data_IF_246287054767
#
_entry.id   IF_246287054767
#
_cell.length_a   1.000
_cell.length_b   1.000
_cell.length_c   1.000
_cell.angle_alpha   90.00
_cell.angle_beta   90.00
_cell.angle_gamma   90.00
#
_symmetry.space_group_name_H-M   'P 1'
#
loop_
_entity.id
_entity.type
_entity.pdbx_description
1 polymer ?
#
# COMPACT_ATOMS: atom_id res chain seq x y z
N UNK A 1 -37.17 -8.63 57.59
CA UNK A 1 -37.63 -7.43 56.37
C UNK A 1 -37.06 -6.00 56.42
N UNK A 2 -36.29 -5.91 55.85
CA UNK A 2 -35.93 -4.43 54.97
C UNK A 2 -35.22 -4.84 53.91
N UNK A 3 -35.63 -4.58 52.47
CA UNK A 3 -35.14 -4.21 50.95
C UNK A 3 -34.50 -3.82 50.61
N UNK A 4 -34.16 -4.60 49.19
CA UNK A 4 -32.75 -4.25 48.53
C UNK A 4 -32.65 -2.81 48.29
N UNK A 5 -31.69 -2.56 47.81
CA UNK A 5 -31.55 -1.94 46.56
C UNK A 5 -29.69 -2.61 45.51
N UNK A 6 -29.93 -3.45 44.66
CA UNK A 6 -29.40 -3.70 43.25
C UNK A 6 -28.28 -2.16 42.80
N UNK A 7 -27.49 -2.25 42.10
CA UNK A 7 -27.03 -1.25 41.43
C UNK A 7 -25.92 -2.44 40.13
N UNK A 8 -26.52 -1.96 39.05
CA UNK A 8 -25.98 -2.93 37.74
C UNK A 8 -25.09 -1.54 37.26
N UNK A 9 -24.02 -2.00 36.96
CA UNK A 9 -23.24 -1.33 36.33
C UNK A 9 -23.68 -1.06 34.75
N UNK A 10 -23.89 -0.19 33.85
CA UNK A 10 -23.93 -0.08 32.83
C UNK A 10 -22.76 0.31 32.25
N UNK A 11 -22.28 -0.98 31.48
CA UNK A 11 -21.02 -0.75 30.63
C UNK A 11 -21.96 -0.54 29.17
N UNK A 12 -21.58 0.88 28.37
CA UNK A 12 -21.68 1.07 27.39
C UNK A 12 -20.62 0.68 26.18
N UNK A 13 -20.88 -0.41 25.90
CA UNK A 13 -20.29 -0.67 24.16
C UNK A 13 -21.16 0.05 23.81
N UNK A 14 -19.82 0.92 23.14
CA UNK A 14 -19.92 1.71 22.13
C UNK A 14 -19.34 1.24 20.81
N UNK A 15 -20.50 0.72 20.14
CA UNK A 15 -20.13 0.23 18.76
C UNK A 15 -20.58 1.43 17.73
N UNK A 16 -19.19 1.77 16.94
CA UNK A 16 -19.10 2.76 16.72
C UNK A 16 -18.87 2.39 15.03
N UNK A 17 -20.09 1.61 14.94
CA UNK A 17 -20.18 0.87 13.57
C UNK A 17 -20.99 2.41 12.70
N UNK A 18 -20.10 3.40 12.30
CA UNK A 18 -20.43 3.81 10.74
C UNK A 18 -20.77 3.16 9.80
N UNK A 19 -21.89 2.32 9.77
CA UNK A 19 -22.36 2.16 8.30
C UNK A 19 -22.59 3.55 7.32
N UNK A 20 -21.71 3.84 6.72
CA UNK A 20 -21.42 4.41 5.31
C UNK A 20 -22.97 3.67 4.92
N UNK A 21 -23.94 3.74 4.78
CA UNK A 21 -24.75 3.00 3.89
C UNK A 21 -25.23 4.33 2.79
N UNK A 22 -24.56 3.72 1.84
CA UNK A 22 -24.75 4.51 0.56
C UNK A 22 -26.52 4.51 -0.15
N UNK A 23 -27.04 5.29 0.65
CA UNK A 23 -28.75 5.59 0.54
C UNK A 23 -29.07 5.88 -1.18
N UNK A 24 -29.53 5.01 -1.46
CA UNK A 24 -29.93 4.69 -3.00
C UNK A 24 -30.00 6.31 -3.59
N UNK A 25 -28.84 7.02 -4.10
CA UNK A 25 -28.63 8.02 -4.98
C UNK A 25 -29.42 8.45 -5.66
N UNK A 26 -29.67 9.44 -6.12
CA UNK A 26 -30.69 9.18 -7.60
C UNK A 26 -29.74 9.15 -9.03
N UNK A 27 -29.87 9.83 -9.79
CA UNK A 27 -28.82 10.59 -11.09
C UNK A 27 -27.60 10.70 -10.65
N UNK A 28 -26.05 10.66 -11.22
CA UNK A 28 -25.50 11.29 -11.90
C UNK A 28 -25.51 12.61 -10.81
N UNK A 29 -24.64 13.10 -10.05
CA UNK A 29 -24.80 14.80 -9.70
C UNK A 29 -22.98 15.49 -9.80
N UNK A 30 -23.03 15.92 -10.61
CA UNK A 30 -21.45 16.47 -11.04
C UNK A 30 -21.43 17.84 -10.26
N UNK A 31 -22.12 18.15 -9.47
CA UNK A 31 -22.17 19.35 -8.03
C UNK A 31 -21.87 20.74 -8.98
N UNK A 32 -22.12 20.68 -9.80
CA UNK A 32 -22.36 22.21 -10.82
C UNK A 32 -20.61 22.35 -11.86
N UNK A 33 -19.62 20.89 -11.59
CA UNK A 33 -18.85 20.85 -12.29
C UNK A 33 -19.01 20.92 -13.81
N UNK A 34 -18.26 21.30 -14.88
CA UNK A 34 -18.39 21.24 -16.36
C UNK A 34 -17.59 19.07 -16.49
N UNK A 35 -18.70 18.98 -17.19
CA UNK A 35 -17.91 17.65 -17.92
C UNK A 35 -17.64 17.91 -19.80
N UNK A 36 -16.79 16.33 -19.55
CA UNK A 36 -16.96 16.53 -21.36
C UNK A 36 -16.30 15.18 -21.17
N UNK A 37 -16.80 14.62 -23.19
CA UNK A 37 -16.63 13.05 -23.26
C UNK A 37 -15.33 12.59 -22.49
N UNK A 38 -15.78 11.24 -22.29
CA UNK A 38 -15.02 10.36 -21.44
C UNK A 38 -13.44 10.48 -22.01
N UNK A 39 -13.44 10.56 -23.84
CA UNK A 39 -12.55 10.52 -24.61
C UNK A 39 -11.86 12.01 -24.83
N UNK A 40 -12.57 12.74 -23.80
CA UNK A 40 -12.18 14.17 -24.25
C UNK A 40 -11.58 14.96 -23.01
N UNK A 41 -11.18 14.51 -21.77
CA UNK A 41 -10.48 14.70 -20.75
C UNK A 41 -8.99 14.37 -20.63
N UNK A 42 -8.47 15.74 -20.60
CA UNK A 42 -6.93 15.77 -21.17
C UNK A 42 -6.19 15.01 -19.83
N UNK A 43 -5.45 14.13 -19.97
CA UNK A 43 -4.74 13.25 -18.73
C UNK A 43 -3.96 14.39 -18.32
N UNK A 44 -3.71 13.79 -16.53
CA UNK A 44 -2.56 14.60 -15.81
C UNK A 44 -1.40 13.61 -16.10
N UNK A 45 0.25 14.78 -15.99
CA UNK A 45 1.37 14.25 -16.39
C UNK A 45 1.54 13.21 -15.29
N UNK A 46 2.22 12.40 -15.07
CA UNK A 46 2.98 11.70 -14.04
C UNK A 46 3.42 12.88 -12.68
N UNK A 47 2.72 12.97 -11.63
CA UNK A 47 3.62 13.47 -10.18
C UNK A 47 3.19 13.03 -9.04
N UNK A 48 3.87 12.09 -8.22
CA UNK A 48 3.86 11.76 -7.20
C UNK A 48 3.97 12.94 -5.96
N UNK A 49 3.78 12.25 -4.84
CA UNK A 49 3.70 13.16 -3.99
C UNK A 49 5.33 13.76 -3.52
N UNK A 50 5.75 14.94 -2.59
CA UNK A 50 7.32 15.11 -2.46
C UNK A 50 7.43 13.91 -1.30
N UNK A 51 8.85 13.92 -1.04
CA UNK A 51 9.88 12.95 -0.25
C UNK A 51 9.41 11.39 -0.43
N UNK A 52 9.16 10.83 0.81
CA UNK A 52 9.44 9.45 0.32
C UNK A 52 8.14 9.40 0.41
N UNK A 53 6.93 9.59 0.71
CA UNK A 53 5.71 8.67 0.50
C UNK A 53 5.27 9.02 -1.47
N UNK A 54 5.98 10.33 -2.05
CA UNK A 54 6.26 9.86 -3.47
C UNK A 54 7.16 8.64 -4.17
N UNK A 55 8.36 8.34 -3.59
CA UNK A 55 9.07 7.47 -4.09
C UNK A 55 8.27 6.28 -3.85
N UNK A 56 8.21 5.82 -2.49
CA UNK A 56 6.84 4.13 -2.45
C UNK A 56 5.70 4.89 -3.68
N UNK A 57 4.81 5.28 -3.48
CA UNK A 57 3.57 5.83 -4.77
C UNK A 57 4.15 5.27 -6.19
N UNK A 58 5.03 5.95 -6.87
CA UNK A 58 5.98 5.37 -8.34
C UNK A 58 6.70 3.77 -8.00
N UNK A 59 7.30 3.62 -6.86
CA UNK A 59 7.68 2.23 -6.79
C UNK A 59 7.28 0.72 -6.46
N UNK A 60 5.72 1.11 -6.06
CA UNK A 60 4.74 0.21 -5.54
C UNK A 60 3.55 0.45 -6.91
N UNK A 61 3.66 1.47 -7.63
CA UNK A 61 3.10 1.11 -8.69
C UNK A 61 2.28 0.00 -9.80
N UNK A 62 0.92 -0.47 -9.49
CA UNK A 62 1.20 -1.65 -9.98
C UNK A 62 0.75 -1.75 -11.33
N UNK A 63 0.78 -2.83 -11.87
CA UNK A 63 1.01 -3.46 -13.12
C UNK A 63 -0.11 -3.89 -13.48
N UNK A 64 -1.21 -3.23 -14.37
CA UNK A 64 -2.22 -3.44 -14.95
C UNK A 64 -2.28 -4.56 -16.23
N UNK A 65 -3.37 -5.43 -16.50
CA UNK A 65 -3.72 -6.28 -17.65
C UNK A 65 -5.05 -5.88 -17.35
N UNK A 66 -5.81 -5.24 -18.29
CA UNK A 66 -7.35 -5.06 -18.72
C UNK A 66 -7.32 -6.19 -19.52
N UNK A 67 -8.09 -7.39 -18.81
CA UNK A 67 -8.44 -8.79 -19.45
C UNK A 67 -10.09 -8.50 -19.71
N UNK A 68 -10.85 -7.89 -19.31
CA UNK A 68 -12.06 -7.56 -19.78
C UNK A 68 -12.97 -6.35 -19.48
N UNK A 69 -13.74 -5.41 -20.02
CA UNK A 69 -14.30 -5.08 -19.30
C UNK A 69 -13.51 -3.10 -20.49
N UNK A 70 -13.57 -2.24 -19.94
CA UNK A 70 -13.26 -0.97 -20.27
C UNK A 70 -12.01 -1.13 -19.79
N UNK A 71 -10.74 -0.05 -20.60
CA UNK A 71 -9.71 0.43 -20.00
C UNK A 71 -9.69 1.43 -19.08
N UNK A 72 -9.06 1.73 -18.05
CA UNK A 72 -9.11 2.93 -17.28
C UNK A 72 -9.02 4.48 -18.23
N UNK A 73 -9.85 5.06 -18.06
CA UNK A 73 -9.59 6.51 -18.35
C UNK A 73 -9.43 7.54 -17.23
N UNK A 74 -8.42 8.64 -17.82
CA UNK A 74 -8.54 9.80 -16.81
C UNK A 74 -9.87 10.49 -16.52
N UNK A 75 -10.19 10.24 -15.40
CA UNK A 75 -11.81 10.72 -14.71
C UNK A 75 -12.07 12.59 -14.05
N UNK A 76 -10.93 12.98 -14.39
CA UNK A 76 -10.59 14.59 -14.22
C UNK A 76 -9.61 15.07 -14.95
N UNK A 77 -9.79 16.92 -15.91
CA UNK A 77 -8.57 17.21 -16.08
C UNK A 77 -8.20 18.02 -15.34
N UNK A 78 -6.54 19.02 -15.38
CA UNK A 78 -6.42 19.82 -14.57
C UNK A 78 -7.35 21.07 -13.85
N UNK A 79 -8.60 21.48 -14.97
CA UNK A 79 -8.83 22.68 -14.72
C UNK A 79 -10.58 21.70 -13.77
N UNK A 80 -10.57 20.69 -13.72
CA UNK A 80 -11.71 20.20 -12.79
C UNK A 80 -13.04 19.76 -13.72
N UNK A 81 -12.58 19.27 -15.04
CA UNK A 81 -13.40 18.82 -16.13
C UNK A 81 -13.71 17.59 -15.67
N UNK A 82 -14.97 17.28 -15.75
CA UNK A 82 -14.97 15.59 -14.98
C UNK A 82 -15.40 14.86 -16.35
N UNK A 83 -15.03 13.24 -16.67
CA UNK A 83 -15.51 12.67 -17.87
C UNK A 83 -17.13 12.38 -17.23
N UNK A 84 -18.04 12.30 -18.03
CA UNK A 84 -19.31 12.27 -18.27
C UNK A 84 -19.47 10.84 -18.74
N UNK A 85 -18.48 9.81 -18.64
CA UNK A 85 -18.66 8.47 -18.41
C UNK A 85 -19.29 8.21 -19.94
N UNK A 86 -19.69 6.42 -19.64
CA UNK A 86 -20.19 6.01 -21.09
C UNK A 86 -21.68 5.40 -20.49
N UNK A 87 -22.20 5.14 -21.29
CA UNK A 87 -23.72 4.79 -21.30
C UNK A 87 -23.35 3.14 -21.50
N UNK A 88 -23.91 2.39 -20.44
CA UNK A 88 -23.53 0.84 -20.13
C UNK A 88 -24.09 0.09 -21.10
N UNK A 89 -23.98 0.23 -22.50
CA UNK A 89 -24.74 -0.42 -24.06
C UNK A 89 -23.68 -0.94 -24.66
N UNK A 90 -23.84 -1.75 -25.56
CA UNK A 90 -22.89 -2.37 -26.52
C UNK A 90 -21.98 -3.34 -25.53
N UNK A 91 -21.09 -4.06 -26.46
CA UNK A 91 -20.16 -5.32 -26.09
C UNK A 91 -19.52 -4.26 -24.23
N UNK A 92 -18.97 -5.05 -23.67
CA UNK A 92 -18.18 -4.93 -22.32
C UNK A 92 -17.57 -3.66 -23.06
N UNK A 93 -16.33 -3.62 -23.80
CA UNK A 93 -15.38 -2.37 -24.02
C UNK A 93 -15.44 -1.81 -24.90
N UNK A 94 -17.14 -1.76 -25.51
CA UNK A 94 -17.08 -1.04 -26.65
C UNK A 94 -17.39 0.53 -26.31
N UNK A 95 -16.41 1.10 -27.24
CA UNK A 95 -16.46 2.87 -26.70
C UNK A 95 -15.32 3.10 -25.42
N UNK A 96 -14.73 2.21 -25.19
CA UNK A 96 -13.56 2.63 -24.12
C UNK A 96 -12.28 1.74 -24.12
N UNK A 97 -11.72 0.97 -25.39
CA UNK A 97 -10.74 0.57 -25.68
C UNK A 97 -9.41 1.01 -25.66
N UNK A 98 -9.78 2.77 -25.62
CA UNK A 98 -8.66 3.21 -26.28
C UNK A 98 -8.02 4.43 -24.82
N UNK A 99 -7.79 3.78 -23.73
CA UNK A 99 -7.80 4.29 -22.66
C UNK A 99 -6.22 4.64 -22.27
N UNK A 100 -5.27 3.87 -22.93
CA UNK A 100 -3.83 4.02 -23.47
C UNK A 100 -3.09 3.64 -22.07
N UNK A 101 -2.51 4.21 -21.83
CA UNK A 101 -1.13 4.59 -19.92
C UNK A 101 -1.93 5.46 -18.78
N UNK A 102 -3.47 6.07 -19.77
CA UNK A 102 -3.56 7.15 -18.68
C UNK A 102 -4.74 6.09 -17.62
N UNK A 103 -5.54 6.77 -16.85
CA UNK A 103 -4.94 7.16 -15.39
C UNK A 103 -4.57 6.39 -13.87
N UNK A 104 -3.69 6.07 -13.03
CA UNK A 104 -4.07 5.98 -11.68
C UNK A 104 -3.96 6.92 -10.94
N UNK A 105 -4.90 6.74 -10.12
CA UNK A 105 -4.69 8.13 -8.94
C UNK A 105 -4.11 7.51 -7.77
N UNK A 106 -3.08 8.22 -6.56
CA UNK A 106 -2.76 7.65 -5.79
C UNK A 106 -2.90 8.27 -4.62
N UNK A 107 -2.99 7.49 -3.47
CA UNK A 107 -3.22 8.12 -1.76
C UNK A 107 -2.66 7.03 -1.24
N UNK A 108 -1.43 7.61 -0.15
CA UNK A 108 -1.00 6.89 0.86
C UNK A 108 -1.79 6.99 2.25
N UNK A 109 -1.96 6.62 2.93
CA UNK A 109 -2.26 6.17 4.39
C UNK A 109 -2.08 5.67 5.15
N UNK A 110 -2.74 5.40 6.35
CA UNK A 110 -2.46 4.29 7.45
C UNK A 110 -3.66 4.16 8.33
N UNK A 111 -3.94 2.44 7.94
CA UNK A 111 -4.97 1.72 8.90
C UNK A 111 -4.42 0.69 9.88
N UNK A 112 -5.09 0.70 11.59
CA UNK A 112 -4.20 -0.16 12.23
C UNK A 112 -2.46 -0.11 12.08
N UNK A 113 -1.94 1.20 12.40
CA UNK A 113 -0.75 1.93 12.29
C UNK A 113 0.05 1.46 11.10
N UNK A 114 -0.41 0.81 10.19
CA UNK A 114 0.12 -0.09 9.02
C UNK A 114 0.19 1.01 7.69
N UNK A 115 1.24 1.15 7.13
CA UNK A 115 1.37 1.74 6.09
C UNK A 115 0.44 1.22 4.84
N UNK A 116 -0.58 1.86 3.83
CA UNK A 116 -1.17 1.52 2.98
C UNK A 116 -0.83 2.57 1.64
N UNK A 117 -0.45 2.30 0.54
CA UNK A 117 -1.44 2.92 -0.95
C UNK A 117 -1.90 2.35 -1.63
N UNK A 118 -3.20 3.35 -1.88
CA UNK A 118 -3.90 3.07 -2.62
C UNK A 118 -4.12 3.27 -4.38
N UNK A 119 -4.27 2.79 -4.98
CA UNK A 119 -4.47 3.25 -6.52
C UNK A 119 -5.93 2.84 -7.05
N UNK A 120 -6.11 4.19 -7.61
CA UNK A 120 -8.06 4.08 -7.88
C UNK A 120 -7.65 4.21 -9.57
N UNK A 121 -8.39 3.56 -10.45
CA UNK A 121 -8.55 3.52 -11.47
C UNK A 121 -10.04 3.92 -12.11
N UNK A 122 -10.15 4.49 -12.89
CA UNK A 122 -11.70 4.96 -13.05
C UNK A 122 -11.94 4.46 -14.53
N UNK A 123 -12.87 3.93 -14.76
CA UNK A 123 -13.21 3.30 -16.02
C UNK A 123 -14.69 3.74 -16.56
N UNK A 124 -15.02 4.75 -17.56
CA UNK A 124 -16.24 5.26 -18.36
C UNK A 124 -17.49 4.25 -18.24
N UNK A 125 -17.85 3.52 -18.18
CA UNK A 125 -18.25 2.01 -17.66
C UNK A 125 -17.68 0.65 -17.01
N UNK A 126 -18.88 0.04 -16.56
CA UNK A 126 -19.02 -1.32 -15.83
C UNK A 126 -19.84 -2.08 -16.81
N UNK A 127 -19.35 -3.49 -17.30
CA UNK A 127 -20.77 -4.37 -18.06
C UNK A 127 -20.13 -5.56 -17.74
N UNK A 128 -20.78 -6.57 -16.62
CA UNK A 128 -20.64 -7.86 -16.73
C UNK A 128 -21.40 -8.41 -17.17
N UNK A 129 -22.34 -8.16 -18.07
CA UNK A 129 -23.32 -9.24 -18.86
C UNK A 129 -23.92 -8.55 -20.03
N UNK A 130 -24.75 -9.16 -20.59
CA UNK A 130 -25.66 -8.70 -21.81
C UNK A 130 -27.19 -8.28 -21.25
N UNK A 131 -27.31 -7.06 -21.41
CA UNK A 131 -28.97 -6.39 -20.72
C UNK A 131 -28.39 -5.11 -20.66
N UNK A 132 -29.44 -4.29 -20.34
CA UNK A 132 -30.02 -2.85 -19.64
C UNK A 132 -29.61 -3.00 -18.39
N UNK A 133 -29.72 -3.70 -17.29
CA UNK A 133 -29.55 -4.03 -16.33
C UNK A 133 -28.10 -4.82 -15.62
N UNK A 134 -27.30 -4.89 -16.42
CA UNK A 134 -25.73 -5.69 -16.14
C UNK A 134 -24.60 -4.51 -16.15
N UNK A 135 -24.91 -3.78 -15.98
CA UNK A 135 -23.79 -2.47 -15.71
C UNK A 135 -24.26 -1.12 -15.31
N UNK A 136 -23.69 -0.15 -15.34
CA UNK A 136 -23.59 0.73 -15.17
C UNK A 136 -22.59 2.13 -15.61
N UNK A 137 -23.02 3.12 -15.86
CA UNK A 137 -22.06 4.62 -15.70
C UNK A 137 -21.02 4.76 -15.03
N UNK A 138 -19.76 4.89 -14.87
CA UNK A 138 -18.80 5.20 -14.06
C UNK A 138 -18.23 4.00 -12.96
N UNK A 139 -17.07 4.11 -13.06
CA UNK A 139 -16.92 2.76 -12.19
C UNK A 139 -15.32 3.46 -11.67
N UNK A 140 -15.26 2.96 -10.07
CA UNK A 140 -13.81 2.80 -9.93
C UNK A 140 -13.70 1.68 -8.75
N UNK A 141 -12.47 1.42 -9.13
CA UNK A 141 -11.84 -0.14 -8.57
C UNK A 141 -10.45 0.38 -8.06
N UNK A 142 -9.87 -0.15 -7.04
CA UNK A 142 -9.00 0.32 -6.39
C UNK A 142 -7.94 -1.16 -5.76
N UNK A 143 -6.63 -0.84 -5.56
CA UNK A 143 -5.15 -1.79 -5.07
C UNK A 143 -5.01 -0.78 -3.98
N UNK A 144 -5.03 -1.44 -3.20
CA UNK A 144 -3.99 -1.14 -1.73
C UNK A 144 -3.07 -1.90 -1.79
N UNK A 145 -1.31 -1.48 -1.77
CA UNK A 145 -0.37 -2.16 -1.04
C UNK A 145 -0.37 -2.21 -0.17
N UNK A 146 0.23 -2.84 0.61
CA UNK A 146 0.66 -2.60 2.25
C UNK A 146 2.04 -2.79 2.29
N UNK A 147 2.52 -1.98 3.40
CA UNK A 147 4.03 -2.23 3.00
C UNK A 147 4.67 -2.28 4.93
N UNK A 148 5.97 -2.79 4.23
CA UNK A 148 6.64 -2.78 5.85
C UNK A 148 7.78 -2.10 5.57
N UNK A 149 8.69 -2.02 6.16
CA UNK A 149 10.08 -1.51 6.48
C UNK A 149 10.83 -2.59 6.72
N UNK A 150 12.02 -2.67 6.51
CA UNK A 150 12.70 -4.02 6.78
C UNK A 150 14.44 -3.30 7.17
N UNK A 151 14.39 -3.62 8.55
CA UNK A 151 16.27 -2.75 8.87
C UNK A 151 16.05 -1.07 9.10
N UNK A 152 17.12 -0.58 9.19
CA UNK A 152 17.09 0.59 9.58
C UNK A 152 17.39 2.02 8.45
N UNK A 153 17.11 1.79 7.19
CA UNK A 153 16.91 2.54 6.02
C UNK A 153 16.01 3.20 6.28
N UNK A 154 15.58 4.55 6.24
CA UNK A 154 14.43 5.16 6.16
C UNK A 154 14.07 6.22 5.21
N UNK A 155 14.54 5.29 3.96
CA UNK A 155 14.54 5.67 2.45
C UNK A 155 13.73 4.32 1.48
N UNK A 156 13.39 4.48 0.37
CA UNK A 156 12.34 4.06 -0.05
C UNK A 156 12.89 3.02 -0.43
N UNK A 157 14.29 2.40 -0.67
CA UNK A 157 14.85 0.58 -0.97
C UNK A 157 14.44 -0.04 0.90
N UNK A 158 14.68 0.48 1.97
CA UNK A 158 14.07 -0.23 3.10
C UNK A 158 12.72 -0.73 3.40
N UNK A 159 11.44 -0.12 2.28
CA UNK A 159 10.12 -0.90 2.46
C UNK A 159 9.99 -1.73 1.19
N UNK A 160 9.06 -2.55 1.72
CA UNK A 160 8.81 -3.96 0.96
C UNK A 160 7.26 -4.03 1.13
N UNK A 161 6.57 -4.29 0.10
CA UNK A 161 5.14 -5.08 -0.16
C UNK A 161 5.07 -6.39 0.93
N UNK A 162 4.34 -6.29 1.56
CA UNK A 162 3.74 -7.76 2.67
C UNK A 162 2.35 -8.06 2.09
N UNK A 163 1.89 -7.20 1.45
CA UNK A 163 0.56 -7.60 0.95
C UNK A 163 -0.24 -6.78 0.18
N UNK A 164 -1.49 -7.61 -0.32
CA UNK A 164 -1.99 -6.62 -1.60
C UNK A 164 -3.73 -6.46 -1.48
N UNK A 165 -4.60 -5.61 -1.28
CA UNK A 165 -5.64 -5.91 -1.27
C UNK A 165 -6.54 -5.03 -2.76
N UNK A 166 -7.45 -5.43 -2.92
CA UNK A 166 -7.79 -4.89 -4.17
C UNK A 166 -9.88 -5.42 -3.83
N UNK A 167 -10.42 -4.20 -4.87
CA UNK A 167 -11.47 -4.29 -5.12
C UNK A 167 -12.66 -5.89 -5.90
N UNK A 168 -12.94 -6.33 -5.67
CA UNK A 168 -13.93 -7.39 -6.44
C UNK A 168 -15.29 -6.85 -7.06
N UNK A 169 -15.67 -5.65 -6.07
CA UNK A 169 -16.57 -4.76 -6.38
C UNK A 169 -16.50 -3.31 -5.81
N UNK A 170 -16.53 -2.12 -6.60
CA UNK A 170 -16.17 -0.90 -5.78
C UNK A 170 -16.38 -0.52 -4.35
N UNK A 171 -16.86 -1.67 -3.35
CA UNK A 171 -17.07 -0.94 -2.08
C UNK A 171 -16.77 -2.40 -1.36
N UNK A 172 -16.29 -3.67 -2.39
CA UNK A 172 -16.45 -4.99 -1.48
C UNK A 172 -14.80 -5.28 -1.81
N UNK A 173 -14.52 -5.74 -0.55
CA UNK A 173 -12.29 -5.70 -0.87
C UNK A 173 -12.67 -7.60 -0.64
N UNK A 174 -11.57 -7.62 -1.54
CA UNK A 174 -10.67 -9.10 -1.34
C UNK A 174 -8.82 -8.48 -0.96
N UNK A 175 -8.08 -9.86 -1.18
CA UNK A 175 -6.34 -9.84 -1.17
C UNK A 175 -6.61 -10.93 -1.78
N UNK A 176 -5.26 -10.79 -2.29
CA UNK A 176 -3.89 -11.58 -2.61
C UNK A 176 -3.78 -12.78 -1.71
N UNK A 177 -4.53 -13.68 -1.68
CA UNK A 177 -3.38 -15.33 -1.51
C UNK A 177 -1.91 -14.93 -1.60
N UNK A 178 -1.64 -15.41 -0.06
CA UNK A 178 -0.26 -15.35 0.10
C UNK A 178 0.56 -16.32 -1.39
N UNK A 179 1.85 -16.15 -1.70
CA UNK A 179 2.52 -16.20 -2.60
C UNK A 179 1.99 -16.26 -3.89
N UNK A 180 0.24 -15.90 -4.43
CA UNK A 180 0.27 -15.75 -5.53
C UNK A 180 0.07 -14.41 -6.14
N UNK A 181 0.47 -13.38 -5.94
CA UNK A 181 0.98 -12.01 -6.32
C UNK A 181 2.12 -12.41 -7.07
N UNK A 182 2.48 -12.02 -8.07
CA UNK A 182 3.92 -11.45 -8.73
C UNK A 182 4.27 -10.03 -8.88
N UNK A 183 5.71 -9.73 -9.22
CA UNK A 183 6.02 -8.39 -8.94
C UNK A 183 6.37 -8.42 -10.28
N UNK A 184 6.80 -7.14 -10.82
CA UNK A 184 7.38 -6.66 -12.00
C UNK A 184 8.63 -5.12 -11.32
N UNK A 185 9.54 -5.87 -12.33
CA UNK A 185 10.75 -4.62 -12.13
C UNK A 185 9.91 -3.51 -13.15
N UNK A 186 10.39 -2.28 -12.81
CA UNK A 186 10.12 -1.17 -13.78
C UNK A 186 11.25 -1.49 -14.98
N UNK A 187 11.06 -1.05 -16.34
CA UNK A 187 11.74 -1.20 -16.73
C UNK A 187 13.56 -0.98 -17.15
N UNK A 188 14.10 0.14 -16.35
CA UNK A 188 14.97 0.32 -16.28
C UNK A 188 16.03 0.06 -15.26
N UNK A 189 16.80 -0.71 -15.26
CA UNK A 189 17.97 -1.20 -14.28
C UNK A 189 17.71 -2.71 -13.33
N UNK A 190 18.11 -2.85 -12.55
CA UNK A 190 18.22 -4.16 -12.02
C UNK A 190 17.74 -3.95 -11.07
N UNK A 191 16.47 -3.27 -10.34
CA UNK A 191 15.77 -2.87 -9.41
C UNK A 191 15.15 -4.12 -8.72
N UNK A 192 14.55 -4.35 -8.08
CA UNK A 192 14.38 -5.35 -7.42
C UNK A 192 12.82 -5.46 -7.68
N UNK A 193 11.91 -6.41 -8.13
CA UNK A 193 10.70 -6.69 -8.71
C UNK A 193 9.83 -6.09 -7.87
N UNK A 194 9.22 -4.68 -7.54
CA UNK A 194 8.61 -4.24 -6.41
C UNK A 194 7.05 -3.64 -7.11
N UNK A 195 6.55 -3.79 -8.67
CA UNK A 195 5.10 -3.66 -9.10
C UNK A 195 4.12 -4.46 -8.83
N UNK A 196 3.16 -4.85 -8.43
CA UNK A 196 2.45 -5.83 -7.70
C UNK A 196 1.88 -6.11 -9.27
N UNK A 197 1.87 -7.19 -9.98
CA UNK A 197 0.80 -7.47 -11.12
C UNK A 197 -0.49 -7.90 -11.12
N UNK A 198 -1.51 -6.69 -11.19
CA UNK A 198 -2.89 -6.85 -11.51
C UNK A 198 -3.79 -6.99 -12.77
N UNK A 199 -4.64 -7.55 -12.46
CA UNK A 199 -5.70 -7.53 -13.74
C UNK A 199 -6.98 -6.99 -13.19
N UNK A 200 -7.48 -6.30 -14.19
CA UNK A 200 -9.16 -6.44 -13.90
C UNK A 200 -9.66 -6.87 -15.28
N UNK A 201 -10.87 -7.68 -14.78
CA UNK A 201 -11.94 -8.14 -15.87
C UNK A 201 -13.24 -7.47 -15.38
N UNK A 202 -14.12 -6.59 -16.37
CA UNK A 202 -15.12 -5.76 -15.64
C UNK A 202 -15.22 -5.06 -14.73
N UNK A 203 -15.74 -5.25 -13.95
CA UNK A 203 -15.70 -4.65 -11.91
C UNK A 203 -14.70 -5.34 -11.10
N UNK A 204 -14.32 -6.62 -11.70
CA UNK A 204 -13.21 -7.09 -10.17
C UNK A 204 -11.98 -6.99 -10.52
N UNK A 205 -11.40 -7.23 -9.73
CA UNK A 205 -9.69 -6.95 -9.45
C UNK A 205 -8.82 -8.46 -9.13
N UNK A 206 -8.01 -8.72 -9.65
CA UNK A 206 -7.49 -10.36 -9.11
C UNK A 206 -5.59 -9.90 -9.63
N UNK A 207 -4.83 -11.00 -8.58
CA UNK A 207 -3.83 -10.98 -8.84
C UNK A 207 -3.89 -11.51 -10.50
N UNK A 208 -2.61 -11.05 -11.04
CA UNK A 208 -2.76 -11.35 -12.41
C UNK A 208 -1.25 -12.44 -12.76
N UNK A 209 -1.70 -13.92 -13.01
CA UNK A 209 -0.64 -15.12 -13.41
C UNK A 209 -0.08 -15.31 -14.42
N UNK A 210 -0.44 -14.73 -15.59
CA UNK A 210 0.23 -14.73 -16.37
C UNK A 210 1.65 -14.19 -16.80
N UNK A 211 2.18 -14.29 -18.16
CA UNK A 211 3.79 -13.87 -18.29
C UNK A 211 3.70 -12.31 -18.34
N UNK A 212 4.94 -12.09 -18.49
CA UNK A 212 5.03 -10.86 -19.05
C UNK A 212 4.75 -10.53 -20.25
N UNK A 213 4.56 -9.34 -20.57
CA UNK A 213 3.70 -9.02 -22.09
C UNK A 213 3.24 -8.02 -22.35
N UNK A 214 3.10 -7.17 -23.30
CA UNK A 214 2.52 -5.85 -23.92
C UNK A 214 1.59 -5.31 -23.32
N UNK A 215 0.76 -5.90 -22.91
CA UNK A 215 -0.70 -5.74 -22.32
C UNK A 215 -0.71 -5.62 -20.74
N UNK A 216 0.76 -5.52 -20.05
CA UNK A 216 0.49 -5.44 -18.89
C UNK A 216 1.62 -4.50 -18.34
N UNK A 217 0.93 -3.27 -18.11
CA UNK A 217 1.98 -2.16 -17.67
C UNK A 217 1.88 -1.27 -16.55
N UNK A 218 2.54 -0.28 -16.42
CA UNK A 218 2.53 0.55 -15.04
C UNK A 218 1.58 2.03 -15.84
N UNK A 219 0.72 2.55 -15.16
CA UNK A 219 -0.47 3.90 -15.57
C UNK A 219 0.28 4.77 -15.12
N UNK A 220 0.21 5.98 -15.82
CA UNK A 220 0.88 7.09 -15.25
C UNK A 220 -0.12 7.36 -13.80
N UNK A 221 0.41 7.83 -12.93
CA UNK A 221 0.54 7.57 -11.87
C UNK A 221 0.07 9.35 -11.02
N UNK A 222 -0.60 9.77 -11.17
CA UNK A 222 -1.14 11.03 -10.05
C UNK A 222 -1.87 10.91 -8.72
N UNK A 223 -0.64 11.50 -7.72
CA UNK A 223 -0.73 11.71 -6.14
C UNK A 223 -2.36 13.06 -5.89
N UNK A 224 -3.01 12.34 -4.89
CA UNK A 224 -3.74 13.49 -4.38
C UNK A 224 -3.79 14.18 -4.01
N UNK A 225 -2.40 14.55 -3.53
CA UNK A 225 -1.69 15.81 -3.05
C UNK A 225 -1.17 16.57 -4.15
N UNK A 226 -0.93 15.69 -5.22
CA UNK A 226 -0.33 16.38 -6.36
C UNK A 226 -1.02 16.89 -7.54
N UNK A 227 -3.02 16.32 -7.12
CA UNK A 227 -3.43 16.88 -7.79
C UNK A 227 -3.72 18.38 -8.16
N UNK A 228 -4.32 19.50 -9.66
CA UNK A 228 -4.66 20.73 -9.28
C UNK A 228 -5.67 20.66 -8.49
N UNK A 229 -5.90 21.90 -7.92
CA UNK A 229 -6.81 22.22 -6.70
C UNK A 229 -8.17 22.40 -7.23
N UNK A 230 -8.71 22.42 -8.49
CA UNK A 230 -9.44 22.43 -9.45
C UNK A 230 -10.40 20.92 -9.38
N UNK A 231 -9.53 20.04 -9.91
CA UNK A 231 -9.41 18.56 -9.85
C UNK A 231 -9.74 17.77 -8.77
N UNK A 232 -8.93 17.98 -7.76
CA UNK A 232 -8.93 17.74 -6.12
C UNK A 232 -10.88 18.26 -5.64
N UNK A 233 -10.97 19.49 -6.10
CA UNK A 233 -12.44 19.23 -5.54
C UNK A 233 -13.34 18.78 -6.21
N UNK A 234 -13.15 18.90 -7.48
CA UNK A 234 -14.33 18.33 -8.67
C UNK A 234 -14.49 16.80 -8.53
N UNK A 235 -13.48 15.92 -7.82
CA UNK A 235 -13.23 14.77 -7.18
C UNK A 235 -14.07 14.36 -6.32
N UNK A 236 -14.02 15.58 -5.41
CA UNK A 236 -14.61 15.30 -3.80
C UNK A 236 -16.06 15.75 -3.77
N UNK A 237 -16.35 16.36 -4.79
CA UNK A 237 -17.79 17.16 -5.10
C UNK A 237 -18.56 16.19 -5.85
N UNK A 238 -18.15 15.66 -6.67
CA UNK A 238 -18.61 14.62 -7.51
C UNK A 238 -19.78 13.16 -7.02
N UNK A 239 -20.93 13.15 -7.33
CA UNK A 239 -21.22 11.98 -6.39
C UNK A 239 -21.95 10.88 -7.75
N UNK A 240 -21.57 9.69 -7.57
CA UNK A 240 -21.65 9.19 -9.07
C UNK A 240 -22.91 7.90 -8.60
N UNK A 241 -23.99 7.70 -9.49
CA UNK A 241 -24.96 6.94 -8.73
C UNK A 241 -24.90 5.56 -7.96
N UNK A 242 -23.42 4.48 -8.51
CA UNK A 242 -23.44 3.48 -8.31
C UNK A 242 -22.23 3.38 -7.79
N UNK A 243 -21.33 4.14 -7.69
CA UNK A 243 -19.78 4.29 -7.57
C UNK A 243 -19.53 5.85 -6.90
N UNK A 244 -18.25 5.20 -6.09
CA UNK A 244 -18.02 6.54 -5.43
C UNK A 244 -16.08 6.81 -6.20
N UNK A 245 -15.72 7.78 -6.08
CA UNK A 245 -13.86 8.10 -5.65
C UNK A 245 -13.25 7.96 -4.81
N UNK A 246 -12.32 7.00 -4.21
CA UNK A 246 -12.79 5.83 -3.34
C UNK A 246 -11.48 6.93 -2.31
N UNK A 247 -10.35 7.87 -3.18
CA UNK A 247 -9.31 8.22 -2.30
C UNK A 247 -9.55 9.65 -2.19
N UNK A 248 -10.89 10.44 -2.10
CA UNK A 248 -11.01 11.43 -1.43
C UNK A 248 -11.00 11.89 -0.07
N UNK A 249 -10.71 12.86 0.83
CA UNK A 249 -10.96 13.01 2.07
C UNK A 249 -11.95 12.35 2.89
N UNK A 250 -13.51 12.49 2.05
CA UNK A 250 -14.70 12.08 2.77
C UNK A 250 -14.81 10.41 2.52
N UNK A 251 -14.14 9.77 1.91
CA UNK A 251 -13.71 8.13 1.27
C UNK A 251 -12.13 7.68 1.87
N UNK A 252 -11.68 8.09 1.46
CA UNK A 252 -10.32 7.22 1.99
C UNK A 252 -10.14 6.32 2.76
N UNK A 253 -10.75 6.90 4.42
CA UNK A 253 -10.15 6.19 5.47
C UNK A 253 -10.91 5.05 5.39
N UNK A 254 -12.22 5.06 5.62
CA UNK A 254 -13.06 3.51 5.35
C UNK A 254 -12.88 2.98 4.06
N UNK A 255 -12.38 3.28 3.10
CA UNK A 255 -11.80 2.11 1.93
C UNK A 255 -10.44 1.66 2.58
N UNK A 256 -9.80 2.24 3.31
CA UNK A 256 -8.38 1.83 3.78
C UNK A 256 -8.24 0.78 4.86
N UNK A 257 -9.73 1.20 5.80
CA UNK A 257 -9.52 0.06 6.74
C UNK A 257 -10.28 -0.96 6.44
N UNK A 258 -11.71 -1.17 5.58
CA UNK A 258 -11.98 -1.66 4.73
C UNK A 258 -11.41 -2.89 4.09
N UNK A 259 -10.08 -2.55 3.44
CA UNK A 259 -9.14 -3.00 2.59
C UNK A 259 -7.59 -3.69 3.56
N UNK A 260 -7.66 -3.66 4.74
CA UNK A 260 -6.73 -3.94 5.73
C UNK A 260 -7.13 -5.35 6.21
N UNK A 261 -5.73 -6.40 6.26
CA UNK A 261 -6.05 -7.40 6.87
C UNK A 261 -4.50 -7.56 7.56
N UNK A 262 -5.20 -8.21 9.19
CA UNK A 262 -3.64 -8.31 10.26
C UNK A 262 -2.89 -9.29 9.18
N UNK A 263 -3.52 -10.50 8.60
CA UNK A 263 -2.92 -11.58 8.12
C UNK A 263 -1.85 -10.94 7.47
N UNK A 264 -1.55 -9.84 6.81
CA UNK A 264 -0.19 -9.09 5.88
C UNK A 264 0.97 -9.07 6.79
N UNK A 265 0.43 -9.19 8.31
CA UNK A 265 1.79 -8.73 9.01
C UNK A 265 2.44 -10.30 9.82
N UNK A 266 1.49 -11.24 9.52
CA UNK A 266 1.38 -12.17 10.76
C UNK A 266 3.21 -12.68 10.26
N UNK A 267 3.60 -12.44 11.48
CA UNK A 267 5.09 -12.79 11.91
C UNK A 267 6.29 -11.51 11.79
N UNK A 268 5.85 -10.46 11.50
CA UNK A 268 6.71 -9.46 11.23
C UNK A 268 6.34 -8.86 12.46
N UNK A 269 7.51 -8.18 13.14
CA UNK A 269 7.68 -7.14 14.16
C UNK A 269 8.05 -6.11 13.09
N UNK A 270 7.35 -4.75 13.50
CA UNK A 270 7.64 -3.54 13.49
C UNK A 270 9.55 -3.27 13.43
N UNK A 271 10.03 -2.97 12.70
CA UNK A 271 11.34 -2.27 12.57
C UNK A 271 12.23 -3.96 12.28
N UNK A 272 12.03 -4.35 12.02
CA UNK A 272 12.50 -6.00 11.65
C UNK A 272 13.99 -5.74 11.31
N UNK A 273 15.06 -6.25 12.04
CA UNK A 273 16.36 -6.03 11.80
C UNK A 273 16.90 -4.76 12.08
N UNK A 274 15.97 -3.69 13.04
CA UNK A 274 16.58 -2.48 13.88
C UNK A 274 16.30 -2.89 15.28
N UNK A 275 17.48 -3.75 15.26
CA UNK A 275 18.01 -3.58 16.88
C UNK A 275 18.22 -2.09 17.78
N UNK A 276 17.87 -1.87 18.14
CA UNK A 276 18.40 -0.48 18.77
C UNK A 276 19.07 -1.33 20.19
N UNK A 277 20.77 -1.22 19.50
CA UNK A 277 21.48 -1.65 20.43
C UNK A 277 21.48 -0.50 21.80
N UNK A 278 20.44 -0.77 22.75
CA UNK A 278 20.03 0.05 24.08
C UNK A 278 19.14 -0.54 25.04
N UNK A 279 20.08 -1.89 25.70
CA UNK A 279 19.30 -2.28 27.19
C UNK A 279 20.41 -3.47 27.28
N UNK A 280 21.18 -3.49 28.06
CA UNK A 280 21.77 -4.44 29.13
C UNK A 280 22.82 -5.30 28.03
N UNK A 281 23.96 -4.62 28.03
CA UNK A 281 25.25 -4.98 28.26
C UNK A 281 25.54 -5.59 29.61
N UNK A 282 25.19 -6.83 29.89
CA UNK A 282 25.81 -7.48 31.41
C UNK A 282 27.52 -7.77 31.34
N UNK A 283 28.03 -6.93 31.19
CA UNK A 283 29.18 -7.30 31.23
C UNK A 283 29.25 -7.94 32.50
N UNK A 284 29.04 -9.39 32.37
CA UNK A 284 30.27 -10.37 33.36
C UNK A 284 31.25 -9.89 34.12
N UNK A 285 31.82 -8.97 35.07
CA UNK A 285 32.92 -8.57 35.64
C UNK A 285 33.18 -10.37 36.36
N UNK A 286 34.15 -10.80 36.42
CA UNK A 286 34.10 -11.83 37.10
C UNK A 286 34.76 -11.38 38.12
N UNK A 287 34.43 -11.91 39.65
CA UNK A 287 34.79 -11.17 40.90
C UNK A 287 36.24 -11.80 40.70
N UNK A 288 37.17 -10.88 41.32
CA UNK A 288 38.55 -11.21 41.45
C UNK A 288 38.57 -11.72 42.60
N UNK A 289 39.01 -13.16 42.89
CA UNK A 289 39.01 -13.53 44.25
C UNK A 289 40.71 -13.43 44.57
N UNK A 290 39.82 -12.43 45.75
CA UNK A 290 41.02 -12.71 46.96
C UNK A 290 41.28 -13.33 48.00
N UNK A 291 42.23 -13.87 47.68
CA UNK A 291 42.79 -15.32 48.92
C UNK A 291 44.72 -14.85 48.29
N UNK A 292 44.72 -15.07 49.74
CA UNK A 292 46.03 -14.88 50.38
C UNK A 292 47.03 -15.45 50.19
N UNK A 293 48.45 -15.63 49.97
CA UNK A 293 49.50 -16.40 49.23
C UNK A 293 50.04 -17.40 50.61
N UNK A 294 50.32 -18.36 50.53
CA UNK A 294 50.37 -19.76 51.31
C UNK A 294 52.06 -20.40 50.78
N UNK A 295 53.17 -19.47 51.72
CA UNK A 295 54.19 -20.07 51.85
C UNK A 295 54.53 -21.20 51.83
N UNK A 296 55.26 -21.59 51.11
CA UNK A 296 56.08 -23.44 51.05
C UNK A 296 57.26 -23.33 50.03
N UNK A 297 58.24 -23.06 50.45
CA UNK A 297 59.78 -23.34 50.72
C UNK A 297 60.36 -24.72 50.93
N UNK A 298 61.37 -25.53 50.97
CA UNK A 298 61.90 -25.90 49.19
C UNK A 298 62.63 -26.92 48.96
N UNK A 299 62.96 -27.13 47.63
CA UNK A 299 64.14 -28.28 47.75
C UNK A 299 64.60 -27.73 46.11
N UNK A 300 66.20 -27.65 46.05
CA UNK A 300 67.47 -28.41 46.32
C UNK A 300 68.13 -28.16 45.02
N UNK A 301 69.71 -27.47 45.67
CA UNK A 301 70.50 -27.48 44.22
C UNK A 301 71.29 -28.75 44.27
N UNK A 302 71.83 -28.87 43.70
CA UNK A 302 73.58 -28.46 43.30
C UNK A 302 73.70 -28.13 42.05
N UNK A 303 75.15 -28.18 42.28
CA UNK A 303 75.58 -27.01 41.31
C UNK A 303 76.72 -27.62 40.84
N UNK A 304 77.81 -27.09 39.95
CA UNK A 304 78.04 -25.68 38.71
C UNK A 304 78.94 -26.20 37.55
N UNK A 305 79.40 -25.92 36.28
CA UNK A 305 80.17 -25.93 35.66
C UNK A 305 80.05 -24.81 34.09
N UNK A 306 80.31 -24.53 33.53
CA UNK A 306 81.86 -23.52 33.74
C UNK A 306 82.11 -22.34 32.59
N UNK A 307 82.78 -21.40 32.19
CA UNK A 307 83.60 -21.04 31.18
C UNK A 307 82.62 -20.10 30.82
N UNK A 308 82.97 -18.47 30.55
CA UNK A 308 84.02 -17.45 30.09
C UNK A 308 83.83 -16.85 28.57
N UNK A 309 83.28 -15.70 28.22
CA UNK A 309 83.32 -14.78 27.62
C UNK A 309 82.97 -15.01 25.98
N UNK A 310 83.58 -13.95 25.15
CA UNK A 310 83.00 -12.54 25.43
C UNK A 310 82.70 -12.08 24.69
N UNK A 311 81.91 -10.94 24.95
CA UNK A 311 81.85 -10.09 23.65
C UNK A 311 82.01 -9.30 22.00
N UNK A 312 80.90 -8.62 21.48
CA UNK A 312 80.94 -7.64 20.80
C UNK A 312 79.47 -7.48 19.93
N UNK A 313 79.09 -6.33 19.96
CA UNK A 313 78.88 -5.54 19.44
C UNK A 313 79.56 -5.02 17.96
N UNK A 314 78.42 -4.93 16.73
CA UNK A 314 78.17 -3.66 15.42
C UNK A 314 76.80 -4.17 15.53
#
# INVERSE_FOLDING_TARGET
MKLSIFQPSLGCLFIHGALSSVLPRGNDDYAGHPTLGHDKIVPLTQSASTGLEGQLELRFNPFLYVSGGCDPYPAVDATGNLGEGLRPTGGGRSGCDAGGTAQVYVRGGQSQDRTGIMFSYYMPKVRWGKGNNEGHRHYWASIVVWLNQFGCGEDASSVSPVGVSFTTDHLVWDTAPAGKISYASSGVGVDTPTHPKMQIHDNAFSPFTGADGDKVFERTAISWFSLPAAAQKALSDVKYEKTQVPFTDANFQAHLDAAYRESFYGGLTDQQGCFSQEAGSSVKEDPISDSPPKDKEPAGAPPPSGEKGPTNAQ
#
